data_IF_373380821446
#
_entry.id   IF_373380821446
#
_cell.length_a   1.000
_cell.length_b   1.000
_cell.length_c   1.000
_cell.angle_alpha   90.00
_cell.angle_beta   90.00
_cell.angle_gamma   90.00
#
_symmetry.space_group_name_H-M   'P 1'
#
loop_
_entity.id
_entity.type
_entity.pdbx_description
1 polymer ?
#
# COMPACT_ATOMS: atom_id res chain seq x y z
N UNK A 1 13.49 -9.69 -7.00
CA UNK A 1 13.68 -8.55 -7.18
C UNK A 1 14.64 -8.22 -6.26
N UNK A 2 16.32 -7.63 -6.97
CA UNK A 2 16.90 -7.24 -6.10
C UNK A 2 16.83 -5.94 -5.95
N UNK A 3 17.05 -5.33 -4.76
CA UNK A 3 17.11 -4.21 -4.29
C UNK A 3 18.51 -3.66 -4.91
N UNK A 4 18.78 -2.44 -6.02
CA UNK A 4 19.42 -2.13 -6.11
C UNK A 4 20.15 -1.00 -5.94
N UNK A 5 19.56 -0.47 -5.05
CA UNK A 5 20.15 0.64 -4.56
C UNK A 5 19.84 1.35 -3.05
N UNK A 6 20.88 1.31 -1.81
CA UNK A 6 20.51 0.97 -0.50
C UNK A 6 20.18 2.56 -0.02
N UNK A 7 20.43 3.43 -0.67
CA UNK A 7 21.10 4.96 -0.34
C UNK A 7 19.60 5.51 -0.36
N UNK A 8 20.00 6.56 0.34
CA UNK A 8 18.70 8.01 0.75
C UNK A 8 19.08 8.94 -0.62
N UNK A 9 17.77 9.51 -0.86
CA UNK A 9 18.16 10.30 -1.95
C UNK A 9 17.47 11.63 -1.59
N UNK A 10 17.70 12.76 -2.21
CA UNK A 10 17.18 14.13 -1.57
C UNK A 10 16.71 14.86 -2.91
N UNK A 11 15.77 15.26 -2.89
CA UNK A 11 14.99 16.26 -3.73
C UNK A 11 15.87 17.68 -4.10
N UNK A 12 15.81 17.55 -5.51
CA UNK A 12 17.19 18.40 -6.14
C UNK A 12 16.09 19.69 -7.09
N UNK A 13 15.97 21.39 -6.20
CA UNK A 13 15.39 22.08 -6.84
C UNK A 13 16.34 22.28 -8.28
N UNK A 14 15.52 22.51 -9.29
CA UNK A 14 15.94 22.04 -10.55
C UNK A 14 15.81 23.99 -11.26
N UNK A 15 16.60 25.18 -10.76
CA UNK A 15 16.46 26.64 -10.37
C UNK A 15 16.56 26.36 -12.20
N UNK A 16 16.50 26.20 -13.31
CA UNK A 16 17.03 26.54 -14.51
C UNK A 16 15.06 26.08 -15.37
N UNK A 17 15.58 26.27 -17.18
CA UNK A 17 14.10 26.34 -17.44
C UNK A 17 13.79 25.06 -18.24
N UNK A 18 14.11 24.24 -17.62
CA UNK A 18 13.75 22.74 -18.24
C UNK A 18 12.39 22.43 -16.99
N UNK A 19 11.40 22.83 -17.02
CA UNK A 19 10.51 22.71 -16.25
C UNK A 19 9.54 21.55 -15.86
N UNK A 20 10.04 20.45 -16.11
CA UNK A 20 8.88 19.30 -16.21
C UNK A 20 9.62 18.08 -15.50
N UNK A 21 10.69 17.83 -14.86
CA UNK A 21 11.57 16.70 -14.28
C UNK A 21 11.61 17.02 -12.73
N UNK A 22 11.39 16.04 -12.17
CA UNK A 22 12.00 16.08 -10.19
C UNK A 22 13.13 15.32 -10.37
N UNK A 23 14.22 15.61 -10.09
CA UNK A 23 15.33 15.17 -9.49
C UNK A 23 15.61 14.82 -8.52
N UNK A 24 16.05 13.38 -8.11
CA UNK A 24 16.69 13.41 -6.51
C UNK A 24 18.35 12.58 -6.93
N UNK A 25 18.92 13.26 -6.32
CA UNK A 25 20.57 12.56 -5.80
C UNK A 25 20.46 11.95 -4.79
N UNK A 26 21.46 11.36 -4.29
CA UNK A 26 22.31 10.26 -3.50
C UNK A 26 22.48 11.28 -2.48
N UNK A 27 22.17 11.28 -1.25
CA UNK A 27 22.10 12.46 -0.15
C UNK A 27 23.41 11.84 0.95
N UNK A 28 23.70 10.23 0.49
CA UNK A 28 24.64 9.42 1.44
C UNK A 28 26.46 9.51 1.17
N UNK A 29 26.39 9.96 -0.22
CA UNK A 29 27.91 10.11 -0.69
C UNK A 29 28.33 11.62 -1.19
N UNK A 30 29.27 11.91 -0.33
CA UNK A 30 29.97 13.15 -1.22
C UNK A 30 30.44 13.40 -2.52
N UNK A 31 29.59 14.69 -3.43
CA UNK A 31 30.00 14.75 -4.94
C UNK A 31 29.36 13.59 -5.39
N UNK A 32 28.22 12.92 -5.30
CA UNK A 32 27.74 11.95 -5.84
C UNK A 32 26.89 11.92 -6.87
N UNK A 33 27.22 11.06 -8.30
CA UNK A 33 26.44 11.34 -9.51
C UNK A 33 25.87 10.13 -9.58
N UNK A 34 25.29 9.73 -8.93
CA UNK A 34 23.91 8.78 -8.92
C UNK A 34 22.65 9.60 -8.87
N UNK A 35 21.85 9.68 -9.44
CA UNK A 35 20.44 10.18 -9.34
C UNK A 35 19.33 9.70 -9.80
N UNK A 36 18.26 10.02 -9.40
CA UNK A 36 17.04 9.45 -10.50
C UNK A 36 15.86 10.77 -11.28
N UNK A 37 15.58 10.74 -12.41
CA UNK A 37 15.14 11.90 -12.70
C UNK A 37 13.83 11.45 -13.36
N UNK A 38 12.40 11.75 -12.72
CA UNK A 38 11.44 11.61 -12.86
C UNK A 38 10.75 13.00 -13.74
N UNK A 39 10.33 12.29 -15.32
CA UNK A 39 9.84 13.36 -16.13
C UNK A 39 8.79 13.11 -16.20
N UNK A 40 7.59 14.19 -16.43
CA UNK A 40 6.18 14.16 -17.13
C UNK A 40 6.18 14.05 -18.47
N UNK A 41 5.60 12.95 -19.16
CA UNK A 41 5.56 13.16 -20.68
C UNK A 41 4.51 13.72 -20.72
N UNK A 42 4.13 14.61 -21.93
CA UNK A 42 3.13 14.50 -22.55
C UNK A 42 2.07 13.41 -22.77
N UNK A 43 0.77 13.41 -21.87
CA UNK A 43 0.05 11.94 -22.62
C UNK A 43 -0.35 12.83 -24.27
N UNK A 44 -0.17 11.96 -25.16
CA UNK A 44 -0.72 12.30 -26.37
C UNK A 44 -2.18 10.99 -26.43
N UNK A 45 -2.28 9.51 -25.54
CA UNK A 45 -3.43 9.11 -25.56
C UNK A 45 -3.88 8.97 -24.25
N UNK A 46 -5.16 8.58 -23.90
CA UNK A 46 -5.83 7.97 -22.52
C UNK A 46 -5.44 6.82 -22.49
N UNK A 47 -4.76 6.19 -20.88
CA UNK A 47 -4.00 5.69 -20.45
C UNK A 47 -2.43 5.15 -20.72
N UNK A 48 -1.61 6.14 -21.55
CA UNK A 48 -0.54 5.94 -21.25
C UNK A 48 0.56 6.43 -19.67
N UNK A 49 1.61 5.63 -19.48
CA UNK A 49 1.87 5.88 -18.50
C UNK A 49 2.66 7.72 -18.36
N UNK A 50 2.07 8.21 -17.49
CA UNK A 50 2.37 9.65 -18.10
C UNK A 50 4.02 10.28 -17.52
N UNK A 51 4.81 8.91 -17.22
CA UNK A 51 5.89 9.69 -16.50
C UNK A 51 6.99 8.48 -16.53
N UNK A 52 8.37 9.11 -17.14
CA UNK A 52 9.71 8.62 -17.64
C UNK A 52 10.83 8.66 -16.14
N UNK A 53 10.68 7.03 -15.79
CA UNK A 53 11.84 7.10 -14.44
C UNK A 53 12.92 7.10 -15.60
N UNK A 54 14.41 7.82 -15.69
CA UNK A 54 15.56 7.44 -15.81
C UNK A 54 16.32 7.45 -14.00
N UNK A 55 17.55 6.54 -14.77
CA UNK A 55 18.27 6.16 -13.44
C UNK A 55 19.82 6.21 -14.34
N UNK A 56 20.59 7.14 -13.40
CA UNK A 56 21.78 7.67 -14.20
C UNK A 56 23.14 7.87 -13.12
N UNK A 57 23.83 7.57 -13.59
CA UNK A 57 25.56 7.71 -12.79
C UNK A 57 25.99 6.68 -11.98
N UNK A 58 26.96 6.70 -10.88
CA UNK A 58 27.10 5.90 -10.09
C UNK A 58 27.39 6.53 -8.48
N UNK A 59 27.54 5.93 -7.11
CA UNK A 59 27.61 5.91 -6.50
C UNK A 59 29.29 6.34 -5.70
N UNK A 60 29.72 7.34 -5.03
CA UNK A 60 30.76 8.03 -4.59
C UNK A 60 31.24 7.13 -3.61
N UNK A 61 32.45 6.60 -3.21
CA UNK A 61 32.86 5.81 -1.74
C UNK A 61 32.78 6.26 -0.53
N UNK A 62 32.58 7.89 -0.36
CA UNK A 62 32.74 8.91 0.38
C UNK A 62 31.55 9.27 0.99
N UNK A 63 31.15 9.02 2.35
CA UNK A 63 30.11 9.22 2.69
C UNK A 63 30.26 10.58 3.63
N UNK A 64 28.32 11.37 3.19
CA UNK A 64 28.34 12.43 4.16
C UNK A 64 27.96 12.62 5.29
N UNK A 65 27.69 11.62 6.13
CA UNK A 65 27.04 11.67 7.82
C UNK A 65 25.71 11.76 7.70
N UNK A 66 24.84 11.72 6.81
CA UNK A 66 23.64 11.63 6.09
C UNK A 66 23.39 10.61 6.80
N UNK A 67 21.56 10.34 7.72
CA UNK A 67 21.14 9.60 8.42
C UNK A 67 19.89 9.33 7.61
N UNK A 68 19.83 7.57 7.12
CA UNK A 68 18.77 7.26 6.63
C UNK A 68 17.28 7.96 7.11
N UNK A 69 16.11 7.74 7.02
CA UNK A 69 14.70 8.24 7.86
C UNK A 69 13.97 6.97 7.03
N UNK A 70 12.99 6.80 8.05
CA UNK A 70 11.51 5.67 7.59
C UNK A 70 11.79 4.65 7.51
N UNK A 71 11.92 3.54 7.72
CA UNK A 71 11.71 1.82 7.32
C UNK A 71 11.65 1.65 6.08
N UNK A 72 12.69 1.06 5.12
CA UNK A 72 12.72 0.31 4.18
C UNK A 72 11.36 -0.05 3.52
N UNK A 73 10.47 -0.53 2.56
CA UNK A 73 8.99 -0.99 2.14
C UNK A 73 9.52 -2.47 2.80
N UNK A 74 10.42 -3.32 2.11
CA UNK A 74 10.58 -4.16 2.36
C UNK A 74 10.46 -5.07 3.57
N UNK A 75 10.64 -4.32 4.82
CA UNK A 75 10.10 -5.07 6.26
C UNK A 75 9.42 -3.91 6.55
N UNK A 76 8.24 -3.16 6.32
CA UNK A 76 7.45 -2.52 6.84
C UNK A 76 6.43 -3.34 6.77
N UNK A 77 5.77 -4.08 6.82
CA UNK A 77 4.84 -5.11 7.35
C UNK A 77 5.20 -5.67 8.54
N UNK A 78 6.65 -6.15 8.21
CA UNK A 78 7.14 -6.98 9.64
C UNK A 78 7.79 -6.39 10.69
N UNK A 79 8.10 -5.04 10.25
CA UNK A 79 8.32 -4.30 11.65
C UNK A 79 6.73 -3.38 12.26
N UNK A 80 5.64 -3.25 10.94
CA UNK A 80 4.87 -3.04 11.64
C UNK A 80 4.11 -3.58 12.68
N UNK A 81 3.62 -4.79 12.33
CA UNK A 81 3.26 -6.22 12.95
C UNK A 81 4.02 -6.16 14.41
N UNK A 82 5.58 -6.54 14.30
CA UNK A 82 5.99 -6.43 15.27
C UNK A 82 6.13 -4.93 16.59
N UNK A 83 6.36 -4.17 15.42
CA UNK A 83 6.16 -2.52 16.33
C UNK A 83 4.66 -2.09 17.16
N UNK A 84 3.75 -3.19 16.79
CA UNK A 84 2.22 -3.11 17.63
C UNK A 84 1.86 -4.56 18.71
N UNK A 85 3.14 -5.36 18.55
CA UNK A 85 3.26 -6.34 19.33
C UNK A 85 4.13 -5.55 20.90
N UNK A 86 4.61 -6.48 21.32
CA UNK A 86 4.64 -7.06 22.40
C UNK A 86 6.25 -6.44 22.90
N UNK A 87 7.07 -6.46 21.52
CA UNK A 87 8.40 -6.46 21.03
C UNK A 87 8.90 -5.43 21.06
N UNK A 88 9.91 -5.00 21.84
CA UNK A 88 11.01 -3.80 22.06
C UNK A 88 11.16 -3.76 20.85
N UNK A 89 11.99 -2.57 20.72
CA UNK A 89 13.03 -2.48 19.51
C UNK A 89 13.96 -2.82 18.82
N UNK A 90 14.84 -3.40 19.75
CA UNK A 90 15.74 -4.44 19.62
C UNK A 90 15.88 -5.63 19.53
N UNK A 91 14.29 -6.05 20.47
CA UNK A 91 14.30 -7.72 20.01
C UNK A 91 13.51 -8.02 18.36
N UNK A 92 12.83 -6.55 17.69
CA UNK A 92 12.58 -6.65 16.05
C UNK A 92 13.64 -6.51 15.62
N UNK A 93 14.60 -6.04 15.86
CA UNK A 93 15.85 -6.18 14.75
C UNK A 93 16.73 -7.35 15.05
N UNK A 94 16.72 -7.64 15.98
CA UNK A 94 17.39 -8.74 16.11
C UNK A 94 16.57 -10.30 15.18
N UNK A 95 15.52 -10.29 15.58
CA UNK A 95 14.56 -11.21 14.76
C UNK A 95 14.70 -10.75 12.92
N UNK A 96 14.74 -9.73 12.58
CA UNK A 96 15.13 -9.27 10.90
C UNK A 96 15.98 -9.51 10.98
N UNK A 97 17.16 -9.29 11.88
CA UNK A 97 18.33 -9.69 10.84
C UNK A 97 19.02 -11.16 11.43
N UNK A 98 18.30 -12.07 12.07
CA UNK A 98 18.32 -13.69 12.11
C UNK A 98 17.40 -14.24 10.98
N UNK A 99 16.25 -13.42 10.47
CA UNK A 99 15.31 -13.87 9.00
C UNK A 99 15.95 -13.56 8.31
N UNK A 100 16.56 -12.63 7.71
CA UNK A 100 17.54 -12.07 6.83
C UNK A 100 19.09 -12.53 6.82
N UNK A 101 19.63 -12.92 7.65
CA UNK A 101 20.87 -13.85 7.83
C UNK A 101 22.00 -13.59 6.43
N UNK A 102 21.23 -14.86 5.65
CA UNK A 102 21.99 -15.00 4.45
C UNK A 102 21.27 -14.53 3.31
N UNK A 103 20.73 -12.96 3.44
CA UNK A 103 20.64 -12.46 2.11
C UNK A 103 21.07 -10.73 2.28
N UNK A 104 22.11 -10.61 2.41
CA UNK A 104 23.20 -9.59 2.53
C UNK A 104 22.69 -8.34 1.67
N UNK A 105 21.72 -8.05 0.75
CA UNK A 105 20.91 -7.48 0.03
C UNK A 105 20.15 -6.82 0.82
N UNK A 106 19.48 -7.66 1.61
CA UNK A 106 18.50 -6.95 2.83
C UNK A 106 19.02 -6.28 3.55
N UNK A 107 20.17 -7.21 4.22
CA UNK A 107 20.71 -6.79 5.75
C UNK A 107 21.27 -5.38 5.80
N UNK A 108 21.67 -4.60 4.32
CA UNK A 108 22.17 -3.35 4.34
C UNK A 108 21.02 -2.33 4.39
N UNK A 109 19.85 -2.54 4.29
CA UNK A 109 18.27 -1.87 4.73
C UNK A 109 18.12 -1.77 5.69
N UNK A 110 18.25 -2.77 6.84
CA UNK A 110 17.87 -2.92 8.20
C UNK A 110 17.29 -1.55 8.84
N UNK A 111 16.40 -1.42 9.58
CA UNK A 111 16.24 -0.17 9.95
C UNK A 111 17.47 0.02 11.20
N UNK A 112 17.24 1.24 11.74
CA UNK A 112 18.00 1.40 12.96
C UNK A 112 16.92 1.34 14.33
N UNK A 113 17.45 0.78 15.41
CA UNK A 113 16.71 0.55 17.07
C UNK A 113 15.66 2.17 16.94
N UNK A 114 16.46 3.55 16.37
CA UNK A 114 15.92 4.63 16.50
C UNK A 114 14.88 4.69 15.65
N UNK A 115 15.02 4.09 14.74
CA UNK A 115 14.09 4.51 13.44
C UNK A 115 12.81 3.47 13.80
N UNK A 116 13.44 2.03 14.28
CA UNK A 116 12.44 1.00 15.01
C UNK A 116 11.43 2.10 15.99
N UNK A 117 11.94 2.35 17.21
CA UNK A 117 11.37 3.55 17.88
C UNK A 117 10.40 4.17 17.75
N UNK A 118 11.12 5.10 16.72
CA UNK A 118 10.15 6.17 16.15
C UNK A 118 8.87 5.92 15.40
N UNK A 119 9.10 4.62 14.60
CA UNK A 119 8.43 4.03 13.77
C UNK A 119 7.15 3.44 14.83
N UNK A 120 7.05 2.97 16.20
CA UNK A 120 5.98 2.85 16.94
C UNK A 120 5.33 3.93 17.14
N UNK A 121 6.19 4.86 17.35
CA UNK A 121 5.46 6.35 18.42
C UNK A 121 4.57 6.27 17.36
N UNK A 122 5.16 6.84 16.32
CA UNK A 122 4.28 6.97 14.52
C UNK A 122 2.78 6.06 14.84
N UNK A 123 2.91 4.52 14.88
CA UNK A 123 1.82 3.57 15.04
C UNK A 123 1.09 4.31 16.05
N UNK A 124 1.52 4.13 17.26
CA UNK A 124 0.87 4.16 17.97
C UNK A 124 0.11 5.80 18.05
N UNK A 125 1.20 7.01 18.09
CA UNK A 125 -0.27 8.28 17.81
C UNK A 125 -1.35 7.60 16.39
N UNK A 126 -0.94 7.08 15.49
CA UNK A 126 -1.58 6.74 14.50
C UNK A 126 -3.18 5.87 15.41
N UNK A 127 -2.67 5.20 15.98
CA UNK A 127 -3.92 4.12 16.66
C UNK A 127 -4.68 4.62 17.45
N UNK A 128 -4.18 5.75 18.46
CA UNK A 128 -4.68 7.10 19.14
C UNK A 128 -6.10 7.32 18.41
N UNK A 129 -5.37 7.98 17.17
CA UNK A 129 -6.82 8.43 16.21
C UNK A 129 -7.58 7.94 15.29
N UNK A 130 -7.65 6.30 15.38
CA UNK A 130 -8.37 5.65 14.95
C UNK A 130 -9.33 5.14 15.48
N UNK A 131 -10.78 4.71 14.63
CA UNK A 131 -11.90 5.03 15.19
C UNK A 131 -11.69 3.42 16.24
N UNK A 132 -12.17 3.33 17.39
CA UNK A 132 -12.21 2.51 18.34
C UNK A 132 -13.34 1.69 18.37
N UNK A 133 -13.23 -0.09 18.17
CA UNK A 133 -14.21 -0.69 17.48
C UNK A 133 -13.93 -1.78 18.57
N UNK A 134 -15.33 -1.71 20.07
CA UNK A 134 -15.35 -2.01 21.32
C UNK A 134 -16.20 -3.36 20.92
N UNK A 135 -17.00 -3.17 20.50
CA UNK A 135 -18.59 -4.28 20.46
C UNK A 135 -18.82 -4.34 18.50
N UNK A 136 -19.46 -5.52 18.45
CA UNK A 136 -20.16 -5.93 17.03
C UNK A 136 -20.60 -4.79 16.75
N UNK A 137 -21.90 -3.82 17.43
CA UNK A 137 -22.36 -3.02 17.53
C UNK A 137 -21.29 -1.48 16.46
N UNK A 138 -20.70 -1.56 17.43
CA UNK A 138 -19.45 -0.10 16.82
C UNK A 138 -19.32 -0.79 15.21
N UNK A 139 -18.84 -2.22 15.19
CA UNK A 139 -18.13 -2.53 13.59
C UNK A 139 -19.27 -2.58 12.40
N UNK A 140 -20.68 -2.54 12.86
CA UNK A 140 -21.60 -2.74 12.28
C UNK A 140 -21.76 -1.01 12.23
N UNK A 141 -21.73 0.30 13.02
CA UNK A 141 -22.14 1.62 12.55
C UNK A 141 -21.31 2.11 11.94
N UNK A 142 -19.81 1.55 12.00
CA UNK A 142 -18.81 1.98 11.22
C UNK A 142 -18.95 1.07 9.24
N UNK A 143 -19.25 0.25 9.27
CA UNK A 143 -19.54 -0.90 7.87
C UNK A 143 -20.73 0.50 7.31
N UNK A 144 -21.75 0.74 8.33
CA UNK A 144 -23.41 0.66 7.94
C UNK A 144 -23.09 1.35 6.27
N UNK A 145 -22.45 2.67 6.54
CA UNK A 145 -22.07 3.51 5.58
C UNK A 145 -21.29 2.79 4.14
N UNK A 146 -20.73 1.92 4.39
CA UNK A 146 -19.95 1.23 3.36
C UNK A 146 -20.75 -0.19 2.70
N UNK A 147 -21.44 -0.79 3.34
CA UNK A 147 -22.79 -1.92 3.40
C UNK A 147 -23.17 -1.98 1.65
N UNK A 148 -22.46 -2.98 0.89
CA UNK A 148 -22.81 -3.07 -0.44
C UNK A 148 -24.14 -4.42 -0.23
N UNK A 149 -25.73 -3.76 0.40
CA UNK A 149 -26.65 -4.67 0.10
C UNK A 149 -27.35 -5.32 -1.14
N UNK A 150 -26.83 -4.11 -1.97
CA UNK A 150 -28.18 -4.00 -3.09
C UNK A 150 -27.42 -3.50 -4.73
N UNK A 151 -27.86 -4.16 -5.83
CA UNK A 151 -27.67 -3.51 -6.97
C UNK A 151 -27.20 -1.99 -7.28
N UNK A 152 -27.85 -1.01 -6.97
CA UNK A 152 -27.79 0.56 -6.61
C UNK A 152 -26.40 0.85 -6.13
N UNK A 153 -26.54 0.62 -5.07
CA UNK A 153 -25.31 1.25 -4.32
C UNK A 153 -23.95 -0.07 -4.91
N UNK A 154 -23.84 -1.00 -5.25
CA UNK A 154 -23.02 -1.66 -5.95
C UNK A 154 -22.64 -0.20 -7.67
N UNK A 155 -23.50 -0.15 -8.37
CA UNK A 155 -23.49 0.42 -9.77
C UNK A 155 -23.56 2.32 -9.51
N UNK A 156 -22.86 2.44 -7.77
CA UNK A 156 -22.89 3.86 -8.05
C UNK A 156 -24.08 5.05 -7.88
N UNK A 157 -25.00 4.21 -7.68
CA UNK A 157 -26.92 4.87 -7.52
C UNK A 157 -27.47 4.12 -8.80
N UNK A 158 -28.65 4.68 -8.95
CA UNK A 158 -29.41 4.05 -10.37
C UNK A 158 -28.94 4.40 -11.42
N UNK A 159 -28.05 3.74 -11.39
CA UNK A 159 -27.39 3.66 -13.22
C UNK A 159 -27.46 2.44 -14.02
N UNK A 160 -28.07 2.62 -15.54
CA UNK A 160 -28.21 1.38 -15.93
C UNK A 160 -26.78 0.82 -16.07
N UNK A 161 -26.52 -0.59 -15.79
CA UNK A 161 -25.41 -0.89 -15.92
C UNK A 161 -24.30 -0.62 -17.62
N UNK A 162 -25.22 -0.10 -18.32
CA UNK A 162 -24.38 0.25 -19.28
C UNK A 162 -23.62 1.79 -19.34
N UNK A 163 -24.75 2.62 -18.94
CA UNK A 163 -24.10 3.92 -17.97
C UNK A 163 -22.89 3.88 -16.62
N UNK A 164 -23.05 2.82 -15.84
CA UNK A 164 -21.98 2.89 -15.29
C UNK A 164 -20.96 2.35 -15.18
N UNK A 165 -20.97 1.44 -16.49
CA UNK A 165 -19.78 0.80 -17.30
C UNK A 165 -18.71 2.07 -17.56
N UNK A 166 -19.54 3.08 -18.52
CA UNK A 166 -18.86 3.96 -19.31
C UNK A 166 -18.23 4.98 -18.14
N UNK A 167 -19.29 5.59 -17.14
CA UNK A 167 -18.90 6.37 -16.09
C UNK A 167 -17.69 5.97 -15.14
N UNK A 168 -17.71 4.35 -15.09
CA UNK A 168 -16.51 3.93 -14.28
C UNK A 168 -15.03 3.79 -14.94
N UNK A 169 -15.22 3.99 -16.58
CA UNK A 169 -14.39 3.33 -17.22
C UNK A 169 -13.49 5.16 -17.21
N UNK A 170 -14.29 5.92 -17.12
CA UNK A 170 -13.49 7.93 -17.06
C UNK A 170 -13.63 7.88 -16.25
N UNK A 171 -11.58 8.32 -16.02
CA UNK A 171 -10.51 8.96 -15.58
C UNK A 171 -10.73 9.71 -14.27
N UNK A 172 -12.11 10.64 -14.17
CA UNK A 172 -12.69 11.58 -13.58
C UNK A 172 -12.86 10.40 -12.18
N UNK A 173 -13.30 9.15 -12.11
CA UNK A 173 -13.45 8.08 -11.21
C UNK A 173 -12.77 7.49 -10.11
N UNK A 174 -11.62 7.39 -10.48
CA UNK A 174 -10.55 6.93 -9.95
C UNK A 174 -11.15 6.53 -8.30
N UNK A 175 -11.35 7.58 -7.42
CA UNK A 175 -11.57 7.48 -6.44
C UNK A 175 -12.79 6.72 -5.86
N UNK A 176 -13.75 6.84 -7.14
CA UNK A 176 -14.95 5.81 -7.05
C UNK A 176 -14.63 4.30 -7.21
N UNK A 177 -13.83 4.25 -7.82
CA UNK A 177 -12.94 3.33 -8.30
C UNK A 177 -12.23 1.94 -7.38
N UNK A 178 -11.64 2.54 -6.38
CA UNK A 178 -11.00 1.89 -5.55
C UNK A 178 -11.76 2.34 -3.90
N UNK A 179 -13.14 2.73 -4.17
CA UNK A 179 -13.96 2.86 -2.80
C UNK A 179 -14.29 0.92 -2.22
N UNK A 180 -14.15 1.44 -0.42
CA UNK A 180 -14.23 -0.03 -0.01
C UNK A 180 -16.02 -0.44 0.05
N UNK A 181 -15.68 -1.22 -0.56
CA UNK A 181 -17.22 -1.70 -0.04
C UNK A 181 -17.12 -3.16 0.88
N UNK A 182 -18.05 -2.90 1.98
CA UNK A 182 -18.35 -3.76 3.02
C UNK A 182 -19.03 -4.97 2.34
N UNK A 183 -19.18 -6.31 2.66
CA UNK A 183 -19.96 -6.87 2.18
C UNK A 183 -20.93 -7.97 2.98
N UNK A 184 -19.94 -7.88 4.37
CA UNK A 184 -20.76 -8.72 5.21
C UNK A 184 -19.89 -8.27 6.59
N UNK A 185 -20.27 -7.86 7.60
CA UNK A 185 -19.82 -7.83 9.27
C UNK A 185 -20.40 -9.08 9.59
N UNK A 186 -19.35 -9.77 10.64
CA UNK A 186 -19.69 -11.27 11.78
C UNK A 186 -19.19 -11.26 12.96
N UNK A 187 -19.80 -11.91 13.67
CA UNK A 187 -19.27 -12.18 15.23
C UNK A 187 -18.96 -13.59 15.47
N UNK A 188 -17.56 -13.69 15.78
CA UNK A 188 -17.37 -15.32 16.11
C UNK A 188 -16.66 -15.30 17.53
N UNK A 189 -17.04 -16.43 18.20
CA UNK A 189 -17.23 -16.75 19.51
C UNK A 189 -16.34 -17.96 19.43
N UNK A 190 -15.72 -17.91 20.46
CA UNK A 190 -14.36 -19.35 20.18
C UNK A 190 -14.13 -19.41 21.76
N UNK A 191 -13.73 -20.69 22.29
CA UNK A 191 -12.82 -21.08 23.54
C UNK A 191 -11.75 -20.68 23.25
N UNK A 192 -10.49 -20.12 23.93
CA UNK A 192 -9.16 -19.99 24.02
C UNK A 192 -8.69 -20.27 25.55
N UNK A 193 -8.04 -21.09 26.22
CA UNK A 193 -7.67 -21.68 26.90
C UNK A 193 -8.51 -21.45 28.19
N UNK A 194 -9.60 -22.65 28.10
CA UNK A 194 -10.96 -22.51 28.47
C UNK A 194 -11.38 -21.06 29.29
N UNK A 195 -11.70 -20.15 28.27
CA UNK A 195 -12.06 -18.68 28.70
C UNK A 195 -12.81 -18.44 27.37
N UNK A 196 -14.48 -18.02 27.06
CA UNK A 196 -14.84 -17.83 26.29
C UNK A 196 -14.58 -16.39 25.34
N UNK A 197 -14.13 -16.05 24.59
CA UNK A 197 -13.98 -15.06 23.71
C UNK A 197 -14.41 -14.55 22.55
N UNK A 198 -14.55 -13.63 22.10
CA UNK A 198 -15.47 -13.09 21.02
C UNK A 198 -14.41 -12.18 20.15
N UNK A 199 -14.56 -12.44 18.83
CA UNK A 199 -13.72 -11.81 17.42
C UNK A 199 -15.08 -11.43 16.45
N UNK A 200 -14.55 -10.07 15.51
CA UNK A 200 -15.62 -9.71 14.73
C UNK A 200 -14.44 -9.77 13.90
N UNK A 201 -15.42 -9.74 12.48
CA UNK A 201 -15.05 -10.31 11.43
C UNK A 201 -15.48 -8.86 10.08
N UNK A 202 -15.27 -8.59 9.18
CA UNK A 202 -15.94 -8.02 8.06
C UNK A 202 -15.26 -8.93 6.67
N UNK A 203 -16.03 -8.52 5.32
CA UNK A 203 -15.39 -9.41 4.38
C UNK A 203 -15.80 -7.97 3.67
N UNK A 204 -14.69 -7.28 2.97
CA UNK A 204 -14.59 -5.97 2.32
C UNK A 204 -13.97 -6.42 0.91
N UNK A 205 -14.33 -5.51 -0.25
CA UNK A 205 -13.84 -5.77 -1.47
C UNK A 205 -13.47 -4.08 -2.04
N UNK A 206 -13.01 -3.94 -3.00
CA UNK A 206 -13.18 -2.43 -4.16
C UNK A 206 -14.12 -2.57 -4.58
N UNK A 207 -14.41 -1.60 -5.63
CA UNK A 207 -15.36 -1.78 -6.24
C UNK A 207 -14.96 -2.21 -7.35
N UNK A 208 -13.24 -2.08 -8.25
CA UNK A 208 -12.69 -2.42 -8.78
C UNK A 208 -12.97 -4.02 -8.71
N UNK A 209 -12.30 -4.30 -7.81
CA UNK A 209 -12.17 -6.11 -7.52
C UNK A 209 -13.59 -6.75 -8.17
N UNK A 210 -14.70 -5.78 -7.18
CA UNK A 210 -15.91 -6.75 -7.41
C UNK A 210 -16.29 -6.59 -8.73
N UNK A 211 -15.94 -5.88 -9.39
CA UNK A 211 -16.44 -5.29 -10.70
C UNK A 211 -16.01 -6.84 -11.83
N UNK A 212 -15.11 -7.21 -11.69
CA UNK A 212 -14.34 -8.34 -12.42
C UNK A 212 -15.58 -9.07 -12.15
N UNK A 213 -16.48 -9.95 -11.00
CA UNK A 213 -17.35 -10.49 -11.14
C UNK A 213 -18.51 -10.39 -12.19
N UNK A 214 -19.33 -9.04 -11.93
CA UNK A 214 -20.15 -8.88 -13.00
C UNK A 214 -19.22 -8.91 -14.41
N UNK A 215 -18.31 -8.99 -15.07
CA UNK A 215 -17.61 -9.14 -16.26
C UNK A 215 -17.58 -10.63 -16.24
N UNK A 216 -17.23 -11.22 -15.45
CA UNK A 216 -17.08 -12.55 -15.48
C UNK A 216 -18.69 -13.52 -16.10
N UNK A 217 -19.69 -13.13 -14.77
CA UNK A 217 -20.84 -12.93 -15.32
C UNK A 217 -21.30 -12.86 -16.93
N UNK A 218 -21.14 -11.11 -17.37
CA UNK A 218 -21.57 -10.85 -18.45
C UNK A 218 -20.59 -11.90 -19.35
N UNK A 219 -19.36 -12.18 -19.76
CA UNK A 219 -18.60 -13.13 -20.26
C UNK A 219 -19.07 -14.39 -20.37
N UNK A 220 -19.57 -15.03 -18.97
CA UNK A 220 -19.97 -15.90 -19.56
C UNK A 220 -21.26 -16.48 -20.25
N UNK A 221 -21.79 -15.25 -20.44
CA UNK A 221 -23.29 -15.42 -21.90
C UNK A 221 -22.40 -15.51 -22.80
N UNK A 222 -21.18 -14.86 -23.19
CA UNK A 222 -20.93 -14.61 -24.87
C UNK A 222 -19.39 -15.64 -25.44
N UNK A 223 -19.29 -15.84 -23.71
CA UNK A 223 -17.44 -16.80 -24.18
C UNK A 223 -17.55 -18.03 -23.02
N UNK A 224 -18.77 -18.48 -22.44
CA UNK A 224 -18.59 -19.45 -21.93
C UNK A 224 -17.76 -19.68 -20.62
N UNK A 225 -17.49 -20.28 -19.60
CA UNK A 225 -17.31 -20.38 -18.34
C UNK A 225 -15.77 -19.38 -17.48
N UNK A 226 -16.19 -18.51 -17.17
CA UNK A 226 -14.92 -17.05 -16.92
C UNK A 226 -15.41 -17.32 -15.11
N UNK A 227 -13.81 -17.65 -14.87
CA UNK A 227 -13.00 -17.82 -13.33
C UNK A 227 -12.46 -16.28 -13.19
N UNK A 228 -13.75 -15.36 -12.24
CA UNK A 228 -12.86 -14.52 -11.31
C UNK A 228 -12.26 -15.12 -10.93
N UNK A 229 -10.65 -14.53 -11.00
CA UNK A 229 -9.97 -14.50 -10.01
C UNK A 229 -9.02 -13.57 -9.64
N UNK A 230 -8.92 -13.16 -8.19
CA UNK A 230 -8.50 -12.39 -8.08
C UNK A 230 -7.14 -11.71 -7.63
N UNK A 231 -6.38 -12.76 -8.67
CA UNK A 231 -5.36 -12.68 -8.64
C UNK A 231 -3.91 -12.66 -7.17
N UNK A 232 -4.49 -13.35 -6.33
CA UNK A 232 -3.64 -13.15 -5.17
C UNK A 232 -2.76 -15.34 -5.38
N UNK A 233 -1.45 -14.93 -6.17
CA UNK A 233 -0.77 -15.75 -6.41
C UNK A 233 0.14 -15.62 -5.08
N UNK A 234 -0.03 -16.73 -4.51
CA UNK A 234 1.01 -17.15 -3.59
C UNK A 234 1.66 -18.62 -3.82
#
# INVERSE_FOLDING_TARGET
MELYDAHSYVHRHNNGKCGNADTYKCAEHHKCDRFFRIQKLRATEPGTLPFLLEVKGSHSGKLTGHKKKGIHPAFAVEVDAAAMGKDGPQAILNSLQMKYENQAHLLRHLPTRTMTKSHRGYLMGKAAEATKIETFADLYQWASLRMCQDEAIFLTGKLSTARATKLFSAQSLLGVQNEMLVLKCFEHRFEEAGASMESFGLIMTTRRVFRNVLYAVEGQQSDGVFAAADGTLE
#
